data_IF_409704728296
#
_entry.id   IF_409704728296
#
_cell.length_a   1.000
_cell.length_b   1.000
_cell.length_c   1.000
_cell.angle_alpha   90.00
_cell.angle_beta   90.00
_cell.angle_gamma   90.00
#
_symmetry.space_group_name_H-M   'P 1'
#
loop_
_entity.id
_entity.type
_entity.pdbx_description
1 polymer ?
#
# COMPACT_ATOMS: atom_id res chain seq x y z
N UNK A 1 4.09 15.00 9.85
CA UNK A 1 2.67 13.95 9.79
C UNK A 1 3.39 13.38 7.87
N UNK A 2 2.93 11.72 7.78
CA UNK A 2 3.23 11.31 6.60
C UNK A 2 2.24 11.22 5.32
N UNK A 3 2.66 11.07 4.21
CA UNK A 3 1.49 10.35 3.21
C UNK A 3 2.20 9.28 2.91
N UNK A 4 1.35 7.81 3.50
CA UNK A 4 1.63 6.71 2.54
C UNK A 4 0.74 6.64 1.33
N UNK A 5 1.50 6.21 0.45
CA UNK A 5 0.76 5.45 -0.85
C UNK A 5 1.02 4.00 -1.11
N UNK A 6 0.62 2.96 -1.62
CA UNK A 6 0.89 2.08 -2.12
C UNK A 6 0.50 1.21 -2.90
N UNK A 7 0.61 0.06 -4.01
CA UNK A 7 -0.01 -0.62 -4.71
C UNK A 7 -0.28 -1.58 -4.71
N UNK A 8 -1.85 -2.14 -5.06
CA UNK A 8 -2.12 -3.21 -4.40
C UNK A 8 -3.11 -4.01 -5.65
N UNK A 9 -3.52 -4.85 -5.83
CA UNK A 9 -4.35 -5.84 -6.68
C UNK A 9 -5.78 -6.15 -6.30
N UNK A 10 -6.87 -5.62 -6.78
CA UNK A 10 -8.40 -5.46 -6.79
C UNK A 10 -8.89 -6.56 -5.20
N UNK A 11 -8.34 -7.51 -5.67
CA UNK A 11 -8.42 -8.36 -4.76
C UNK A 11 -8.32 -8.34 -3.47
N UNK A 12 -7.45 -7.54 -3.08
CA UNK A 12 -7.01 -7.46 -1.67
C UNK A 12 -6.93 -5.86 -0.98
N UNK A 13 -7.15 -5.10 -1.95
CA UNK A 13 -7.27 -3.67 -1.38
C UNK A 13 -8.12 -3.76 -0.61
N UNK A 14 -9.60 -4.04 -0.32
CA UNK A 14 -10.00 -3.83 1.26
C UNK A 14 -9.56 -4.42 2.00
N UNK A 15 -9.04 -5.57 2.25
CA UNK A 15 -8.15 -6.24 3.35
C UNK A 15 -7.19 -5.37 3.66
N UNK A 16 -6.68 -5.34 2.70
CA UNK A 16 -5.01 -3.97 3.19
C UNK A 16 -5.45 -2.84 3.24
N UNK A 17 -6.54 -1.66 2.92
CA UNK A 17 -6.83 -0.50 3.48
C UNK A 17 -7.48 -1.00 5.24
N UNK A 18 -8.09 -2.26 4.96
CA UNK A 18 -8.66 -1.98 6.64
C UNK A 18 -7.53 -2.51 6.98
N UNK A 19 -6.69 -3.12 6.97
CA UNK A 19 -5.21 -3.46 8.04
C UNK A 19 -4.51 -2.18 8.78
N UNK A 20 -4.41 -1.22 7.32
CA UNK A 20 -3.87 -0.20 7.87
C UNK A 20 -4.45 0.88 8.13
N UNK A 21 -6.00 0.75 8.41
CA UNK A 21 -6.72 1.49 9.16
C UNK A 21 -7.07 1.46 10.70
N UNK A 22 -6.91 -0.15 10.63
CA UNK A 22 -6.62 -0.99 12.43
C UNK A 22 -5.70 -0.19 12.74
N UNK A 23 -4.18 -0.25 11.91
CA UNK A 23 -2.91 0.41 12.49
C UNK A 23 -3.10 1.85 12.84
N UNK A 24 -4.24 2.90 12.35
CA UNK A 24 -4.30 4.34 12.84
C UNK A 24 -4.00 5.33 11.64
N UNK A 25 -3.60 4.51 9.98
CA UNK A 25 -3.73 5.17 8.97
C UNK A 25 -4.65 5.47 9.12
N UNK A 26 -4.61 6.81 8.08
CA UNK A 26 -6.20 7.35 7.43
C UNK A 26 -7.39 8.14 8.50
N UNK A 27 -6.28 8.34 9.67
CA UNK A 27 -7.03 9.38 10.44
C UNK A 27 -6.72 11.05 10.08
N UNK A 28 -7.39 11.66 10.64
CA UNK A 28 -7.36 13.09 10.11
C UNK A 28 -8.48 14.09 10.72
N UNK A 29 -8.01 14.71 12.27
CA UNK A 29 -9.13 15.33 13.26
C UNK A 29 -9.83 14.31 13.52
N UNK A 30 -11.68 14.40 13.01
CA UNK A 30 -12.78 13.34 13.56
C UNK A 30 -13.30 12.09 12.64
N UNK A 31 -12.01 12.07 11.64
CA UNK A 31 -12.20 11.66 10.97
C UNK A 31 -11.80 10.23 10.89
N UNK A 32 -11.67 8.91 10.36
CA UNK A 32 -11.42 7.98 10.23
C UNK A 32 -11.82 7.39 8.50
N UNK A 33 -10.61 6.44 8.62
CA UNK A 33 -10.47 5.40 7.46
C UNK A 33 -10.56 6.51 5.95
N UNK A 34 -9.82 7.87 5.77
CA UNK A 34 -9.98 8.37 5.13
C UNK A 34 -8.53 7.74 3.93
N UNK A 35 -9.27 7.84 2.76
CA UNK A 35 -8.12 7.11 1.53
C UNK A 35 -8.89 7.74 0.19
N UNK A 36 -7.67 8.41 -0.39
CA UNK A 36 -7.84 8.17 -2.23
C UNK A 36 -7.73 7.19 -2.88
N UNK A 37 -7.90 6.35 -3.52
CA UNK A 37 -7.96 5.59 -4.63
C UNK A 37 -7.85 5.93 -5.62
N UNK A 38 -7.17 5.34 -6.98
CA UNK A 38 -7.16 5.14 -8.23
C UNK A 38 -6.37 3.83 -9.09
N UNK A 39 -7.28 3.49 -10.02
CA UNK A 39 -6.95 2.17 -10.76
C UNK A 39 -5.92 2.18 -11.33
N UNK A 40 -4.94 1.81 -11.88
CA UNK A 40 -4.03 2.17 -12.97
C UNK A 40 -3.52 0.60 -12.98
N UNK A 41 -2.42 0.72 -13.97
CA UNK A 41 -1.90 -0.35 -14.46
C UNK A 41 -0.13 -0.57 -14.18
N UNK A 42 -0.03 -1.39 -13.18
CA UNK A 42 1.41 -1.73 -12.53
C UNK A 42 2.13 -2.87 -13.86
N UNK A 43 3.63 -2.32 -13.64
CA UNK A 43 3.94 -3.36 -14.61
C UNK A 43 5.46 -3.76 -13.65
N UNK A 44 5.58 -5.03 -13.77
CA UNK A 44 6.85 -5.78 -13.15
C UNK A 44 7.25 -6.98 -13.88
N UNK A 45 8.51 -7.76 -13.24
CA UNK A 45 9.09 -8.42 -13.93
C UNK A 45 9.95 -9.63 -12.82
N UNK A 46 9.44 -10.78 -12.37
CA UNK A 46 9.47 -11.81 -11.43
C UNK A 46 10.92 -11.74 -11.90
N UNK A 47 11.97 -12.00 -11.18
CA UNK A 47 13.63 -12.25 -11.20
C UNK A 47 13.57 -13.75 -10.64
N UNK A 48 14.54 -14.50 -10.96
CA UNK A 48 15.33 -15.80 -10.50
C UNK A 48 14.84 -15.44 -8.95
N UNK A 49 14.59 -16.60 -7.76
CA UNK A 49 14.55 -16.57 -6.59
C UNK A 49 12.95 -15.61 -5.83
N UNK A 50 12.06 -15.11 -6.42
CA UNK A 50 10.83 -14.46 -6.60
C UNK A 50 9.97 -15.69 -6.07
N UNK A 51 8.85 -15.22 -5.16
CA UNK A 51 7.78 -16.12 -5.04
C UNK A 51 6.71 -15.15 -5.35
N UNK A 52 6.85 -14.94 -6.60
CA UNK A 52 5.32 -13.87 -6.76
C UNK A 52 4.31 -14.47 -6.29
N UNK A 53 3.31 -13.60 -5.80
CA UNK A 53 1.96 -13.88 -5.71
C UNK A 53 0.74 -14.26 -7.09
N UNK A 54 1.21 -13.14 -8.13
CA UNK A 54 0.87 -13.09 -9.80
C UNK A 54 2.65 -13.40 -10.73
N UNK A 55 1.81 -13.98 -12.10
CA UNK A 55 2.91 -13.92 -12.30
C UNK A 55 4.12 -15.08 -12.73
N UNK A 56 5.04 -14.80 -14.08
CA UNK A 56 5.81 -16.05 -13.80
C UNK A 56 7.67 -15.43 -14.24
N UNK A 57 8.40 -16.10 -13.59
CA UNK A 57 9.75 -15.88 -13.59
C UNK A 57 10.12 -15.51 -14.53
N UNK A 58 10.50 -14.04 -15.21
CA UNK A 58 11.13 -13.97 -16.87
C UNK A 58 10.34 -13.34 -17.41
N UNK A 59 9.07 -12.95 -17.11
CA UNK A 59 7.99 -12.06 -17.47
C UNK A 59 7.78 -11.25 -17.58
N UNK A 60 7.23 -10.22 -18.52
CA UNK A 60 6.82 -8.88 -17.87
C UNK A 60 5.62 -8.98 -17.36
N UNK A 61 5.18 -8.64 -16.45
CA UNK A 61 3.52 -8.93 -16.07
C UNK A 61 3.12 -7.02 -16.12
N UNK A 62 1.75 -7.30 -16.15
CA UNK A 62 0.70 -6.07 -16.53
C UNK A 62 -0.37 -6.42 -15.77
N UNK A 63 -1.16 -6.25 -14.32
CA UNK A 63 -1.69 -6.20 -13.69
C UNK A 63 -2.34 -4.58 -12.89
N UNK A 64 -3.80 -4.42 -13.04
CA UNK A 64 -5.05 -4.17 -12.79
C UNK A 64 -4.54 -3.54 -11.19
N UNK A 65 -4.03 -2.43 -10.80
CA UNK A 65 -3.66 -2.50 -9.31
C UNK A 65 -4.06 -0.81 -8.97
N UNK A 66 -4.83 -0.62 -7.55
CA UNK A 66 -5.36 0.37 -6.89
C UNK A 66 -4.10 1.26 -6.18
N UNK A 67 -3.59 1.99 -6.86
CA UNK A 67 -2.98 3.39 -5.76
C UNK A 67 -3.91 3.85 -4.80
N UNK A 68 -3.56 3.44 -4.05
CA UNK A 68 -4.17 3.80 -2.45
C UNK A 68 -3.28 5.09 -1.65
N UNK A 69 -3.69 6.02 -1.59
CA UNK A 69 -2.65 6.96 -0.50
C UNK A 69 -3.91 7.46 0.95
N UNK A 70 -2.91 7.96 1.69
CA UNK A 70 -3.90 8.36 3.06
C UNK A 70 -2.34 9.11 3.92
N UNK A 71 -2.86 9.57 4.81
CA UNK A 71 -2.09 10.01 5.79
C UNK A 71 -1.94 9.53 6.92
N UNK A 72 -0.95 9.72 7.56
CA UNK A 72 -0.94 9.25 8.80
C UNK A 72 0.45 9.89 9.90
N UNK A 73 -0.72 9.88 11.55
CA UNK A 73 0.26 10.53 12.18
C UNK A 73 2.08 9.57 12.48
N UNK A 74 2.78 10.83 12.77
CA UNK A 74 4.00 10.34 12.69
C UNK A 74 4.85 9.66 14.16
N UNK A 75 4.03 9.06 14.92
CA UNK A 75 4.19 8.44 16.16
C UNK A 75 3.70 7.05 15.49
N UNK A 76 2.52 6.78 14.17
CA UNK A 76 2.20 5.49 13.94
C UNK A 76 2.93 5.45 12.54
N UNK A 77 3.76 5.94 11.93
CA UNK A 77 3.78 5.42 10.43
C UNK A 77 4.85 4.45 10.06
N UNK A 78 5.54 3.97 11.48
CA UNK A 78 6.15 2.44 11.27
C UNK A 78 4.92 1.23 11.49
N UNK A 79 4.48 1.30 12.71
CA UNK A 79 3.12 0.35 12.64
C UNK A 79 2.21 0.15 11.73
N UNK A 80 2.24 1.57 10.92
CA UNK A 80 0.72 1.21 9.78
C UNK A 80 1.86 0.75 8.35
N UNK A 81 3.10 0.95 8.31
CA UNK A 81 3.84 0.36 7.21
C UNK A 81 4.08 -1.33 7.67
N UNK A 82 4.16 -1.72 8.78
CA UNK A 82 4.44 -2.91 9.47
C UNK A 82 3.03 -3.86 9.42
N UNK A 83 1.30 -3.14 9.76
CA UNK A 83 0.47 -3.98 9.08
C UNK A 83 0.18 -3.74 7.46
N UNK A 84 0.55 -2.63 6.73
CA UNK A 84 0.68 -2.94 5.08
C UNK A 84 1.38 -4.00 4.76
N UNK A 85 2.52 -3.62 5.09
CA UNK A 85 3.57 -5.33 4.72
C UNK A 85 2.94 -6.54 5.28
N UNK A 86 2.17 -6.88 6.32
CA UNK A 86 1.51 -7.62 6.66
C UNK A 86 0.57 -8.36 6.04
N UNK A 87 -0.23 -7.56 5.69
CA UNK A 87 -1.64 -7.52 4.98
C UNK A 87 -1.78 -7.74 3.74
N UNK A 88 -0.50 -7.44 2.72
CA UNK A 88 -0.27 -7.27 1.75
C UNK A 88 -0.25 -8.91 0.89
N UNK A 89 -0.83 -9.49 -0.18
CA UNK A 89 -0.72 -10.47 -1.00
C UNK A 89 0.83 -10.88 -1.49
N UNK A 90 1.55 -9.72 -1.48
CA UNK A 90 3.41 -9.61 -2.38
C UNK A 90 4.15 -9.80 -0.88
N UNK A 91 4.85 -10.60 -1.51
CA UNK A 91 5.59 -11.03 -0.72
C UNK A 91 6.85 -9.12 -0.22
N UNK A 92 7.10 -8.84 -1.78
CA UNK A 92 7.79 -7.50 -1.69
C UNK A 92 6.81 -6.53 -2.17
N UNK A 93 5.90 -5.51 -0.84
CA UNK A 93 5.18 -4.80 -1.73
C UNK A 93 5.76 -3.37 -2.04
N UNK A 94 4.98 -2.75 -3.01
CA UNK A 94 5.80 -1.24 -3.25
C UNK A 94 4.73 -0.38 -2.55
N UNK A 95 5.65 0.96 -1.90
CA UNK A 95 5.02 1.52 -1.08
C UNK A 95 5.69 3.01 -1.27
N UNK A 96 5.17 4.39 -0.76
CA UNK A 96 5.65 5.15 -0.52
C UNK A 96 5.44 5.92 0.66
N UNK A 97 6.59 6.51 1.33
CA UNK A 97 6.27 7.09 2.55
C UNK A 97 6.97 8.55 2.41
N UNK A 98 6.07 9.63 1.97
CA UNK A 98 6.46 11.09 2.35
C UNK A 98 6.34 12.00 3.41
N UNK A 99 7.64 12.20 4.09
CA UNK A 99 7.25 13.77 4.81
C UNK A 99 6.25 14.61 4.63
N UNK A 100 5.02 14.82 5.27
CA UNK A 100 4.60 16.07 4.54
C UNK A 100 5.04 17.37 5.78
N UNK A 101 5.07 18.44 5.41
CA UNK A 101 5.24 19.55 5.97
C UNK A 101 4.13 20.80 6.30
N UNK A 102 3.94 21.37 7.27
CA UNK A 102 2.95 21.76 8.13
C UNK A 102 2.60 23.36 8.08
N UNK A 103 2.76 23.92 7.11
CA UNK A 103 2.63 25.28 6.32
C UNK A 103 1.63 25.43 5.04
#
# INVERSE_FOLDING_TARGET
MYKLAFFVPDSHVEVVKGAVFAAGGGRIGDYDHCAWQVLGLGQFRPLDGSQPFIGEAGQVERVEEWKVELVVADELIVAVVAALKLSHPYETPAYEVWRLEDF
#
